data_IF_126124900611
#
_entry.id   IF_126124900611
#
_cell.length_a   1.000
_cell.length_b   1.000
_cell.length_c   1.000
_cell.angle_alpha   90.00
_cell.angle_beta   90.00
_cell.angle_gamma   90.00
#
_symmetry.space_group_name_H-M   'P 1'
#
loop_
_entity.id
_entity.type
_entity.pdbx_description
1 polymer ?
#
# COMPACT_ATOMS: atom_id res chain seq x y z
N UNK A 1 19.68 17.82 8.79
CA UNK A 1 18.72 16.76 7.71
C UNK A 1 17.22 17.23 8.11
N UNK A 2 16.80 17.50 6.71
CA UNK A 2 15.34 17.44 6.74
C UNK A 2 14.76 16.13 6.51
N UNK A 3 13.65 15.76 7.33
CA UNK A 3 13.04 14.58 7.48
C UNK A 3 11.62 14.82 6.65
N UNK A 4 10.98 13.78 5.85
CA UNK A 4 9.77 13.73 5.44
C UNK A 4 8.91 12.70 6.00
N UNK A 5 7.75 13.27 6.70
CA UNK A 5 6.89 12.72 7.54
C UNK A 5 5.58 12.13 6.54
N UNK A 6 5.40 11.32 6.55
CA UNK A 6 4.19 10.70 5.67
C UNK A 6 2.93 9.98 6.38
N UNK A 7 1.86 10.69 6.21
CA UNK A 7 0.54 10.28 6.82
C UNK A 7 -0.18 9.44 5.84
N UNK A 8 -0.11 7.94 6.11
CA UNK A 8 -1.10 7.75 5.19
C UNK A 8 -2.36 6.31 6.29
N UNK A 9 -3.67 7.48 5.06
CA UNK A 9 -4.81 6.49 6.09
C UNK A 9 -5.52 5.34 5.56
N UNK A 10 -4.36 4.67 4.40
CA UNK A 10 -4.92 3.94 3.61
C UNK A 10 -3.54 3.21 2.30
N UNK A 11 -2.96 1.79 2.75
CA UNK A 11 -2.68 1.47 1.75
C UNK A 11 -3.25 0.65 0.41
N UNK A 12 -4.41 0.90 0.03
CA UNK A 12 -5.00 0.82 -1.03
C UNK A 12 -4.92 1.93 -1.65
N UNK A 13 -4.67 1.79 -3.01
CA UNK A 13 -4.74 2.81 -3.70
C UNK A 13 -6.00 3.37 -4.42
N UNK A 14 -6.48 4.21 -4.18
CA UNK A 14 -8.23 4.82 -4.61
C UNK A 14 -7.59 6.25 -6.00
N UNK A 15 -8.64 5.97 -7.02
CA UNK A 15 -9.00 6.99 -7.87
C UNK A 15 -10.46 7.10 -8.13
N UNK A 16 -10.70 8.19 -7.57
CA UNK A 16 -12.31 8.23 -7.34
C UNK A 16 -12.71 7.09 -6.28
N UNK A 17 -13.65 6.55 -7.05
CA UNK A 17 -14.23 5.59 -6.23
C UNK A 17 -13.40 4.11 -6.70
N UNK A 18 -12.94 4.60 -7.58
CA UNK A 18 -12.16 3.16 -7.96
C UNK A 18 -10.38 2.33 -7.56
N UNK A 19 -10.00 1.41 -7.28
CA UNK A 19 -8.93 1.10 -6.64
C UNK A 19 -8.17 0.51 -7.74
N UNK A 20 -6.94 1.22 -7.99
CA UNK A 20 -6.16 0.81 -8.77
C UNK A 20 -5.01 0.45 -8.51
N UNK A 21 -4.45 -0.45 -8.48
CA UNK A 21 -3.28 -1.15 -7.95
C UNK A 21 -2.25 -1.12 -8.65
N UNK A 22 -1.14 -0.39 -8.69
CA UNK A 22 -0.19 -0.22 -9.88
C UNK A 22 0.56 -1.60 -9.44
N UNK A 23 0.64 -2.25 -10.91
CA UNK A 23 1.49 -3.22 -10.96
C UNK A 23 2.96 -2.81 -11.72
N UNK A 24 3.92 -3.03 -10.75
CA UNK A 24 5.53 -2.93 -11.25
C UNK A 24 6.04 -4.26 -10.82
N UNK A 25 5.88 -5.20 -10.08
CA UNK A 25 6.68 -6.52 -9.86
C UNK A 25 7.01 -7.09 -11.13
N UNK A 26 8.26 -7.37 -11.02
CA UNK A 26 9.16 -8.69 -11.80
C UNK A 26 8.37 -9.91 -11.35
N UNK A 27 6.98 -10.47 -11.58
CA UNK A 27 6.40 -12.04 -11.18
C UNK A 27 6.48 -12.39 -12.15
N UNK A 28 8.13 -13.14 -12.36
CA UNK A 28 8.08 -14.66 -13.39
C UNK A 28 7.58 -15.74 -12.48
N UNK A 29 5.98 -15.45 -13.15
CA UNK A 29 5.15 -16.93 -12.84
C UNK A 29 4.06 -16.39 -12.30
N UNK A 30 3.23 -15.43 -12.07
CA UNK A 30 1.61 -15.15 -11.63
C UNK A 30 0.92 -14.81 -12.62
N UNK A 31 0.38 -16.88 -13.00
CA UNK A 31 -0.88 -17.79 -13.52
C UNK A 31 -1.48 -16.68 -14.45
N UNK A 32 -1.61 -15.67 -13.87
CA UNK A 32 -3.25 -14.72 -14.54
C UNK A 32 -2.14 -13.28 -15.65
N UNK A 33 -1.32 -13.53 -15.91
CA UNK A 33 -0.28 -12.90 -17.13
C UNK A 33 0.30 -13.60 -18.13
N UNK A 34 -0.62 -14.40 -19.15
CA UNK A 34 -0.07 -15.20 -19.89
C UNK A 34 1.19 -14.33 -21.08
N UNK A 35 0.58 -13.18 -20.86
CA UNK A 35 1.55 -12.08 -21.71
C UNK A 35 2.47 -10.95 -21.32
N UNK A 36 2.81 -11.30 -19.83
CA UNK A 36 3.36 -9.93 -18.92
C UNK A 36 2.79 -8.57 -19.17
N UNK A 37 3.16 -7.49 -18.35
CA UNK A 37 2.41 -6.40 -18.60
C UNK A 37 3.26 -5.55 -20.03
N UNK A 38 2.98 -5.18 -20.94
CA UNK A 38 3.60 -4.31 -21.69
C UNK A 38 4.14 -3.08 -22.00
N UNK A 39 3.33 -2.59 -20.87
CA UNK A 39 3.58 -1.09 -20.24
C UNK A 39 4.94 -1.07 -19.13
N UNK A 40 5.61 -2.07 -18.73
CA UNK A 40 6.25 -2.23 -17.76
C UNK A 40 7.40 -1.42 -17.86
N UNK A 41 8.38 -1.55 -18.93
CA UNK A 41 9.64 -0.87 -19.02
C UNK A 41 8.99 0.70 -18.64
N UNK A 42 7.59 1.27 -19.66
CA UNK A 42 7.83 2.81 -19.73
C UNK A 42 7.42 3.15 -18.29
N UNK A 43 6.68 2.53 -17.41
CA UNK A 43 6.05 2.73 -16.33
C UNK A 43 7.32 2.74 -15.07
N UNK A 44 8.32 2.01 -15.39
CA UNK A 44 9.64 1.77 -14.54
C UNK A 44 10.75 2.73 -14.31
N UNK A 45 10.64 3.26 -16.02
CA UNK A 45 10.93 4.52 -16.64
C UNK A 45 10.29 5.97 -16.08
N UNK A 46 8.97 5.71 -16.30
CA UNK A 46 8.46 6.93 -15.24
C UNK A 46 8.64 6.96 -13.68
N UNK A 47 8.38 6.00 -13.06
CA UNK A 47 8.69 5.77 -11.50
C UNK A 47 10.30 6.27 -11.20
N UNK A 48 11.00 6.07 -12.07
CA UNK A 48 12.67 6.85 -12.12
C UNK A 48 12.27 7.84 -12.09
N UNK A 49 11.87 8.65 -13.32
CA UNK A 49 11.71 10.03 -13.49
C UNK A 49 11.03 10.69 -12.56
N UNK A 50 9.91 10.09 -11.85
CA UNK A 50 9.20 11.00 -10.95
C UNK A 50 9.79 11.28 -9.39
N UNK A 51 10.89 10.06 -9.21
CA UNK A 51 11.82 9.85 -7.98
C UNK A 51 12.57 11.54 -7.99
N UNK A 52 13.29 11.03 -9.54
CA UNK A 52 14.23 12.22 -9.54
C UNK A 52 13.95 13.41 -9.41
N UNK A 53 13.16 13.73 -9.93
CA UNK A 53 12.07 15.18 -10.27
C UNK A 53 11.20 15.51 -8.59
N UNK A 54 10.85 14.75 -7.53
CA UNK A 54 10.64 14.95 -6.87
C UNK A 54 11.47 15.06 -6.18
N UNK A 55 13.10 14.95 -5.92
CA UNK A 55 14.19 15.12 -5.04
C UNK A 55 14.41 16.60 -5.84
N UNK A 56 14.66 16.90 -7.14
CA UNK A 56 14.78 17.99 -7.51
C UNK A 56 13.74 19.33 -6.69
N UNK A 57 12.45 18.76 -6.83
CA UNK A 57 11.22 19.87 -5.80
C UNK A 57 11.78 19.78 -4.84
N UNK A 58 12.43 19.24 -4.00
CA UNK A 58 12.79 19.69 -2.37
C UNK A 58 13.79 20.63 -2.38
N UNK A 59 14.79 20.74 -3.19
CA UNK A 59 15.94 21.78 -3.50
C UNK A 59 15.62 22.87 -4.64
N UNK A 60 14.69 22.68 -4.90
CA UNK A 60 14.39 23.96 -6.30
C UNK A 60 13.61 24.98 -5.87
N UNK A 61 14.20 26.05 -6.27
CA UNK A 61 13.86 27.14 -5.90
C UNK A 61 11.98 27.55 -6.10
N UNK A 62 11.22 28.47 -5.31
CA UNK A 62 10.27 28.85 -5.82
C UNK A 62 9.28 28.77 -7.78
N UNK A 63 10.43 29.59 -8.21
CA UNK A 63 10.49 29.78 -9.39
C UNK A 63 10.22 27.73 -10.16
N UNK A 64 10.92 27.18 -10.04
CA UNK A 64 11.15 25.51 -10.08
C UNK A 64 10.19 24.96 -10.21
N UNK A 65 9.45 24.91 -8.92
CA UNK A 65 8.59 23.92 -8.50
C UNK A 65 7.31 23.95 -9.31
N UNK A 66 6.36 25.04 -9.77
CA UNK A 66 5.24 24.73 -10.70
C UNK A 66 5.57 23.75 -11.89
N UNK A 67 6.69 23.90 -12.63
CA UNK A 67 7.04 23.33 -13.64
C UNK A 67 7.65 21.88 -13.41
N UNK A 68 8.06 21.54 -11.99
CA UNK A 68 8.22 20.13 -11.89
C UNK A 68 6.91 19.70 -11.16
N UNK A 69 6.35 20.62 -10.49
CA UNK A 69 4.98 19.73 -10.24
C UNK A 69 3.77 19.28 -11.18
N UNK A 70 4.22 19.92 -12.36
CA UNK A 70 3.22 19.64 -13.52
C UNK A 70 4.21 18.52 -14.43
N UNK A 71 5.10 18.13 -14.63
CA UNK A 71 5.68 17.57 -14.93
C UNK A 71 5.77 15.97 -14.14
N UNK A 72 5.58 15.76 -12.70
CA UNK A 72 5.39 14.81 -12.01
C UNK A 72 3.85 14.51 -12.05
N UNK A 73 3.16 15.45 -12.14
CA UNK A 73 1.51 15.35 -12.23
C UNK A 73 1.12 14.19 -14.13
N UNK A 74 1.69 14.66 -14.63
CA UNK A 74 1.87 14.41 -15.72
C UNK A 74 2.51 12.91 -16.15
N UNK A 75 3.87 12.25 -15.56
CA UNK A 75 4.05 11.19 -15.50
C UNK A 75 3.30 10.06 -14.68
N UNK A 76 2.51 10.61 -13.17
CA UNK A 76 1.95 10.20 -12.86
C UNK A 76 0.42 9.95 -13.62
N UNK A 77 -0.42 10.13 -14.22
CA UNK A 77 -1.23 10.13 -15.21
C UNK A 77 -0.98 9.34 -16.17
N UNK A 78 0.07 9.23 -16.95
CA UNK A 78 1.13 8.52 -17.65
C UNK A 78 0.79 6.95 -17.33
N UNK A 79 1.05 7.01 -16.05
CA UNK A 79 1.12 5.42 -14.98
C UNK A 79 -0.14 4.92 -15.15
N UNK A 80 -0.81 5.78 -14.24
CA UNK A 80 -2.41 5.39 -14.06
C UNK A 80 -3.36 4.91 -15.98
N UNK A 81 -2.90 5.58 -16.57
CA UNK A 81 -3.97 5.13 -17.91
C UNK A 81 -3.27 3.93 -18.40
N UNK A 82 -1.59 3.68 -18.10
CA UNK A 82 -1.19 2.47 -18.52
C UNK A 82 -1.73 0.96 -17.76
N UNK A 83 -2.12 1.32 -16.76
CA UNK A 83 -2.50 0.45 -15.47
C UNK A 83 -3.97 0.20 -16.20
N UNK A 84 -4.47 1.10 -15.87
CA UNK A 84 -5.81 1.13 -16.78
C UNK A 84 -5.75 0.18 -17.62
N UNK A 85 -5.82 1.07 -18.80
CA UNK A 85 -5.45 -0.28 -20.12
C UNK A 85 -4.91 -1.42 -19.67
N UNK A 86 -4.12 -1.90 -18.68
CA UNK A 86 -3.95 -3.30 -18.72
C UNK A 86 -4.90 -3.63 -18.15
N UNK A 87 -5.83 -3.22 -17.00
CA UNK A 87 -6.86 -3.91 -16.58
C UNK A 87 -7.83 -4.10 -17.25
N UNK A 88 -7.85 -3.23 -18.48
CA UNK A 88 -9.17 -3.47 -18.89
C UNK A 88 -8.70 -4.64 -20.29
N UNK A 89 -7.82 -4.92 -20.77
CA UNK A 89 -7.09 -5.17 -22.10
C UNK A 89 -7.17 -6.95 -21.44
N UNK A 90 -6.60 -6.85 -20.05
CA UNK A 90 -6.65 -8.10 -19.46
C UNK A 90 -7.71 -8.96 -18.87
N UNK A 91 -9.01 -8.35 -19.17
CA UNK A 91 -10.20 -8.74 -19.05
C UNK A 91 -11.40 -8.37 -20.05
N UNK A 92 -10.80 -9.02 -21.32
CA UNK A 92 -11.81 -9.31 -22.34
C UNK A 92 -13.27 -10.15 -22.13
N UNK A 93 -14.14 -9.09 -22.61
CA UNK A 93 -15.45 -9.74 -22.51
C UNK A 93 -16.26 -8.97 -23.90
N UNK A 94 -16.74 -10.31 -24.68
CA UNK A 94 -16.79 -10.68 -25.90
C UNK A 94 -18.71 -11.01 -25.52
N UNK A 95 -19.43 -10.27 -25.51
CA UNK A 95 -21.15 -10.28 -25.85
C UNK A 95 -21.64 -11.48 -26.56
N UNK A 96 -21.84 -12.66 -25.86
CA UNK A 96 -22.37 -13.64 -27.03
C UNK A 96 -23.80 -13.01 -27.39
N UNK A 97 -24.20 -12.89 -28.35
CA UNK A 97 -25.58 -12.61 -29.07
C UNK A 97 -26.43 -13.55 -28.60
N UNK A 98 -27.89 -13.09 -28.04
CA UNK A 98 -28.49 -14.04 -27.83
C UNK A 98 -28.42 -14.59 -26.45
N UNK A 99 -27.79 -14.79 -25.62
CA UNK A 99 -27.88 -15.15 -24.63
C UNK A 99 -27.42 -14.22 -23.05
N UNK A 100 -28.77 -14.27 -21.89
CA UNK A 100 -28.85 -14.06 -21.34
C UNK A 100 -27.75 -13.88 -20.20
N UNK A 101 -27.47 -12.81 -19.86
CA UNK A 101 -25.76 -12.94 -19.16
C UNK A 101 -25.90 -12.78 -17.49
N UNK A 102 -25.61 -13.97 -16.83
CA UNK A 102 -25.09 -13.48 -15.45
C UNK A 102 -25.11 -12.97 -14.42
N UNK A 103 -25.12 -12.56 -13.21
CA UNK A 103 -25.03 -11.77 -12.47
C UNK A 103 -23.66 -11.69 -12.68
N UNK A 104 -22.54 -12.18 -12.27
CA UNK A 104 -21.37 -12.68 -12.17
C UNK A 104 -20.60 -11.49 -13.87
N UNK A 105 -21.43 -12.10 -14.45
CA UNK A 105 -20.87 -11.73 -16.31
C UNK A 105 -21.56 -9.75 -16.46
N UNK A 106 -22.85 -9.47 -15.76
CA UNK A 106 -22.95 -7.85 -15.43
C UNK A 106 -22.21 -7.44 -14.49
N UNK A 107 -22.04 -7.61 -13.52
CA UNK A 107 -20.80 -7.19 -12.32
C UNK A 107 -19.50 -6.93 -12.88
N UNK A 108 -19.03 -8.04 -14.04
CA UNK A 108 -17.79 -7.85 -14.36
C UNK A 108 -17.82 -6.43 -15.75
N UNK A 109 -18.72 -6.83 -16.69
CA UNK A 109 -19.04 -5.31 -17.17
C UNK A 109 -19.20 -4.10 -17.09
N UNK A 110 -19.66 -4.28 -15.63
CA UNK A 110 -19.91 -2.65 -14.73
C UNK A 110 -18.67 -2.52 -14.85
N UNK A 111 -18.14 -3.03 -13.81
CA UNK A 111 -16.65 -2.77 -13.71
C UNK A 111 -15.70 -2.49 -14.84
N UNK A 112 -15.48 -3.20 -15.94
CA UNK A 112 -14.58 -2.50 -16.88
C UNK A 112 -15.18 -1.63 -17.26
N UNK A 113 -16.48 -1.06 -17.65
CA UNK A 113 -17.32 -0.21 -18.00
C UNK A 113 -16.90 0.99 -17.16
N UNK A 114 -16.53 1.08 -15.47
CA UNK A 114 -15.78 1.97 -14.77
C UNK A 114 -14.39 2.28 -15.17
N UNK A 115 -14.05 1.18 -15.02
CA UNK A 115 -12.39 1.78 -15.55
C UNK A 115 -12.21 2.47 -16.77
N UNK A 116 -13.29 2.21 -17.87
CA UNK A 116 -12.97 3.01 -19.30
C UNK A 116 -13.15 4.54 -18.81
N UNK A 117 -14.35 4.39 -18.38
CA UNK A 117 -14.87 5.90 -17.85
C UNK A 117 -13.78 6.60 -16.81
N UNK A 118 -12.65 6.06 -16.22
CA UNK A 118 -11.68 6.05 -15.24
C UNK A 118 -10.35 6.96 -16.51
N UNK A 119 -10.68 5.82 -17.20
CA UNK A 119 -9.23 6.51 -18.63
C UNK A 119 -10.08 7.56 -19.11
N UNK A 120 -10.69 7.47 -19.48
CA UNK A 120 -11.02 8.64 -20.01
C UNK A 120 -11.00 9.93 -19.28
N UNK A 121 -11.45 9.98 -18.15
CA UNK A 121 -11.29 11.10 -17.28
C UNK A 121 -9.69 11.37 -16.44
N UNK A 122 -8.68 10.24 -16.59
CA UNK A 122 -7.14 10.32 -16.58
C UNK A 122 -6.42 11.06 -17.76
N UNK A 123 -6.94 10.50 -19.06
CA UNK A 123 -6.52 11.06 -20.26
C UNK A 123 -7.41 12.61 -20.34
N UNK A 124 -8.31 13.06 -20.11
CA UNK A 124 -8.67 14.19 -20.10
C UNK A 124 -7.70 15.29 -18.89
N UNK A 125 -7.54 15.02 -17.77
CA UNK A 125 -6.61 15.55 -17.15
C UNK A 125 -5.23 15.32 -17.64
N UNK A 126 -4.70 14.75 -18.67
CA UNK A 126 -3.26 14.92 -19.47
C UNK A 126 -3.29 16.07 -19.85
N UNK A 127 -4.32 16.74 -20.46
CA UNK A 127 -4.47 17.05 -21.48
C UNK A 127 -4.64 18.98 -21.24
N UNK A 128 -5.73 18.77 -19.84
CA UNK A 128 -6.32 19.70 -18.85
C UNK A 128 -4.85 20.32 -17.70
N UNK A 129 -5.04 21.42 -17.46
CA UNK A 129 -4.58 22.20 -16.14
C UNK A 129 -5.38 21.67 -14.67
N UNK A 130 -6.35 20.95 -14.65
CA UNK A 130 -6.94 20.65 -13.76
C UNK A 130 -6.38 20.08 -12.25
N UNK A 131 -6.77 20.27 -11.10
CA UNK A 131 -6.51 19.21 -9.79
C UNK A 131 -6.30 17.89 -10.14
N UNK A 132 -5.32 17.69 -9.64
CA UNK A 132 -5.00 15.82 -9.77
C UNK A 132 -4.45 15.56 -8.67
N UNK A 133 -5.55 15.44 -8.03
CA UNK A 133 -5.53 15.31 -5.63
C UNK A 133 -5.89 13.71 -6.22
N UNK A 134 -4.81 12.97 -6.65
CA UNK A 134 -4.54 11.43 -5.95
C UNK A 134 -3.02 10.99 -5.55
N UNK A 135 -3.23 10.10 -4.12
CA UNK A 135 -2.06 9.65 -3.79
C UNK A 135 -2.30 8.14 -3.73
N UNK A 136 -1.40 7.83 -3.98
CA UNK A 136 -1.02 6.35 -4.32
C UNK A 136 0.62 6.29 -3.57
N UNK A 137 1.13 5.55 -2.30
CA UNK A 137 1.83 5.18 -2.12
C UNK A 137 2.89 4.50 -3.27
N UNK A 138 2.69 4.06 -4.15
CA UNK A 138 3.56 3.49 -4.92
C UNK A 138 3.73 4.28 -6.00
N UNK A 139 2.89 5.17 -6.67
CA UNK A 139 3.47 6.59 -7.34
C UNK A 139 4.09 7.82 -6.52
N UNK A 140 3.78 7.93 -5.18
CA UNK A 140 4.33 9.02 -4.31
C UNK A 140 5.65 8.84 -3.82
N UNK A 141 6.06 7.85 -3.84
CA UNK A 141 7.08 6.91 -3.38
C UNK A 141 7.57 6.01 -3.77
N UNK A 142 7.71 6.23 -4.79
CA UNK A 142 8.45 4.96 -5.88
C UNK A 142 10.51 4.65 -5.55
N UNK A 143 10.81 5.62 -4.55
CA UNK A 143 12.19 6.08 -4.07
C UNK A 143 12.59 5.03 -2.82
N UNK A 144 11.30 4.94 -2.06
CA UNK A 144 10.68 3.72 -1.31
C UNK A 144 10.22 2.38 -1.49
N UNK A 145 9.32 2.61 -2.06
CA UNK A 145 8.55 1.00 -2.23
C UNK A 145 9.54 0.69 -3.16
N UNK A 146 9.97 0.64 -4.70
CA UNK A 146 10.04 0.10 -5.49
C UNK A 146 12.03 -0.21 -5.85
N UNK A 147 11.98 -1.30 -5.72
CA UNK A 147 13.47 -1.45 -5.73
C UNK A 147 14.15 -1.72 -7.17
N UNK A 148 13.46 -1.28 -8.26
CA UNK A 148 13.78 -0.91 -9.45
C UNK A 148 14.36 0.64 -9.48
N UNK A 149 13.57 1.89 -8.78
CA UNK A 149 14.05 3.19 -8.48
C UNK A 149 15.06 2.58 -7.73
N UNK A 150 15.17 2.34 -6.77
CA UNK A 150 16.14 2.22 -5.23
C UNK A 150 16.64 1.02 -4.82
N UNK A 151 17.76 0.40 -4.83
CA UNK A 151 18.24 -0.75 -4.46
C UNK A 151 17.83 -0.72 -2.53
N UNK A 152 17.86 0.13 -1.70
CA UNK A 152 17.36 -0.25 -0.68
C UNK A 152 16.36 0.60 -0.06
N UNK A 153 15.16 -0.36 -0.71
CA UNK A 153 13.89 0.28 -0.42
C UNK A 153 13.33 0.15 1.27
N UNK A 154 12.56 0.59 1.43
CA UNK A 154 11.65 0.77 3.14
C UNK A 154 11.79 2.02 3.67
N UNK A 155 11.37 1.90 4.73
CA UNK A 155 11.77 3.67 5.30
C UNK A 155 12.60 3.35 6.12
N UNK A 156 13.34 4.42 6.98
CA UNK A 156 14.44 4.31 8.07
C UNK A 156 13.49 3.73 9.18
N UNK A 157 12.55 4.50 9.44
CA UNK A 157 11.64 4.36 10.38
C UNK A 157 10.39 4.33 10.57
N UNK A 158 9.49 3.10 10.83
CA UNK A 158 7.83 3.10 11.28
C UNK A 158 7.72 3.21 12.22
N UNK A 159 6.52 4.28 12.52
CA UNK A 159 6.11 4.65 13.87
C UNK A 159 4.36 3.95 13.64
N UNK A 160 3.73 3.46 14.29
CA UNK A 160 2.58 2.79 14.57
C UNK A 160 1.70 2.89 16.10
N UNK A 161 0.72 3.37 15.57
CA UNK A 161 -0.74 3.05 16.50
C UNK A 161 -1.44 2.03 15.92
N UNK A 162 -1.44 0.42 15.87
CA UNK A 162 -2.49 0.16 14.66
C UNK A 162 -3.23 -0.39 15.50
N UNK A 163 -4.64 -0.75 15.06
CA UNK A 163 -6.23 -1.28 15.90
C UNK A 163 -5.66 -2.16 16.67
N UNK A 164 -6.63 -2.01 17.62
CA UNK A 164 -6.72 -3.36 18.65
C UNK A 164 -8.24 -3.83 18.54
N UNK A 165 -7.88 -4.67 17.65
CA UNK A 165 -9.19 -5.92 17.50
C UNK A 165 -8.94 -7.35 17.64
N UNK A 166 -9.31 -8.10 18.06
CA UNK A 166 -9.53 -9.23 18.56
C UNK A 166 -10.09 -10.54 17.33
N UNK A 167 -9.14 -10.67 16.57
CA UNK A 167 -9.70 -11.49 15.45
C UNK A 167 -11.07 -12.51 15.64
N UNK A 168 -11.55 -12.95 16.92
CA UNK A 168 -12.90 -13.21 17.08
C UNK A 168 -14.06 -12.51 16.27
N UNK A 169 -13.48 -11.37 16.66
CA UNK A 169 -14.89 -9.70 16.40
C UNK A 169 -14.47 -9.78 14.57
N UNK A 170 -13.82 -10.32 14.25
CA UNK A 170 -13.60 -10.62 12.00
C UNK A 170 -14.51 -11.58 11.85
N UNK A 171 -15.10 -11.27 10.77
CA UNK A 171 -15.94 -11.98 9.84
C UNK A 171 -14.63 -13.26 9.16
N UNK A 172 -15.56 -14.41 8.83
CA UNK A 172 -14.72 -15.57 8.49
C UNK A 172 -14.01 -14.90 7.46
N UNK A 173 -14.38 -14.13 6.17
CA UNK A 173 -14.12 -13.96 5.37
C UNK A 173 -12.92 -13.29 5.28
N UNK A 174 -12.63 -12.13 6.63
CA UNK A 174 -11.42 -11.47 6.56
C UNK A 174 -10.18 -12.29 7.28
N UNK A 175 -10.69 -13.17 7.95
CA UNK A 175 -9.66 -14.00 8.90
C UNK A 175 -9.04 -15.13 7.43
N UNK A 176 -9.61 -15.06 6.54
CA UNK A 176 -9.61 -16.48 5.15
C UNK A 176 -8.09 -15.35 4.43
N UNK A 177 -8.39 -14.02 4.41
CA UNK A 177 -7.54 -12.72 3.66
C UNK A 177 -6.11 -13.26 4.73
N UNK A 178 -6.15 -13.35 6.13
CA UNK A 178 -5.52 -13.44 6.95
C UNK A 178 -4.23 -14.57 7.19
N UNK A 179 -4.63 -15.35 6.40
CA UNK A 179 -4.10 -17.18 6.68
C UNK A 179 -2.47 -16.72 5.79
N UNK A 180 -2.23 -15.83 5.08
CA UNK A 180 -0.51 -15.48 4.75
C UNK A 180 0.19 -15.21 5.85
N UNK A 181 -0.15 -14.87 6.52
CA UNK A 181 0.63 -14.36 7.85
C UNK A 181 1.23 -15.16 9.04
N UNK A 182 2.38 -15.11 9.16
CA UNK A 182 2.88 -16.01 10.00
C UNK A 182 2.64 -15.64 11.43
N UNK A 183 2.15 -14.54 11.86
CA UNK A 183 1.19 -14.08 13.22
C UNK A 183 -0.26 -14.36 13.06
N UNK A 184 -1.45 -14.54 12.36
CA UNK A 184 -2.63 -15.05 12.00
C UNK A 184 -2.70 -16.43 12.43
N UNK A 185 -1.77 -16.58 13.37
CA UNK A 185 -1.69 -18.10 14.39
C UNK A 185 -2.66 -18.30 15.15
N UNK A 186 -3.88 -19.35 15.40
CA UNK A 186 -4.75 -19.38 16.19
C UNK A 186 -5.82 -17.96 16.14
N UNK A 187 -6.09 -18.06 17.60
CA UNK A 187 -6.45 -16.81 18.10
C UNK A 187 -5.15 -15.89 18.00
N UNK A 188 -5.41 -14.17 17.36
CA UNK A 188 -4.48 -13.48 17.24
C UNK A 188 -5.11 -12.07 17.16
N UNK A 189 -4.74 -11.08 17.96
CA UNK A 189 -5.47 -9.59 17.31
C UNK A 189 -4.83 -8.82 15.91
N UNK A 190 -5.42 -8.17 15.77
CA UNK A 190 -4.95 -7.15 14.36
C UNK A 190 -4.01 -6.91 14.25
N UNK A 191 -3.58 -5.92 15.37
CA UNK A 191 -2.10 -6.03 15.53
C UNK A 191 -0.45 -6.05 15.35
N UNK A 192 -0.88 -7.71 15.45
CA UNK A 192 -0.03 -8.85 15.06
C UNK A 192 0.68 -8.43 14.11
N UNK A 193 -0.94 -8.58 12.82
CA UNK A 193 -0.43 -8.44 11.09
C UNK A 193 0.02 -7.38 11.08
N UNK A 194 -0.53 -5.88 11.49
CA UNK A 194 0.99 -4.86 11.72
C UNK A 194 2.05 -4.67 11.47
N UNK A 195 2.27 -5.37 12.28
CA UNK A 195 3.66 -5.49 12.99
C UNK A 195 4.27 -6.06 12.10
N UNK A 196 3.94 -7.51 11.38
CA UNK A 196 4.00 -8.49 10.48
C UNK A 196 4.53 -7.77 9.13
N UNK A 197 3.25 -6.87 8.61
CA UNK A 197 3.18 -6.26 7.55
C UNK A 197 4.32 -5.00 7.65
N UNK A 198 4.85 -4.50 8.65
CA UNK A 198 5.34 -2.91 9.06
C UNK A 198 6.77 -4.14 8.25
N UNK A 199 7.60 -5.21 9.01
CA UNK A 199 8.55 -5.32 8.18
C UNK A 199 8.91 -5.69 7.22
N UNK A 200 7.78 -5.29 6.19
CA UNK A 200 8.08 -5.79 4.62
C UNK A 200 8.22 -4.37 4.17
N UNK A 201 7.82 -3.29 5.15
CA UNK A 201 8.06 -1.83 4.32
C UNK A 201 9.41 -1.11 5.34
N UNK A 202 9.71 -1.73 6.36
CA UNK A 202 11.76 -1.02 6.61
C UNK A 202 12.54 -1.52 6.04
N UNK A 203 13.34 -0.79 6.07
CA UNK A 203 14.95 -1.23 5.46
C UNK A 203 15.77 -1.90 6.87
N UNK A 204 16.54 -2.55 6.08
CA UNK A 204 17.62 -3.48 7.11
C UNK A 204 18.38 -1.83 7.96
N UNK A 205 18.31 -2.61 9.16
CA UNK A 205 18.46 -1.62 10.33
C UNK A 205 17.88 -0.71 10.70
N UNK A 206 16.24 -0.35 9.89
CA UNK A 206 15.25 0.75 10.49
C UNK A 206 14.71 0.40 11.39
N UNK A 207 14.10 1.32 12.21
CA UNK A 207 13.58 1.25 13.19
C UNK A 207 12.30 1.28 13.73
N UNK A 208 11.45 0.21 13.96
CA UNK A 208 10.12 -0.02 14.48
C UNK A 208 9.92 0.96 15.91
N UNK A 209 8.67 1.57 15.95
CA UNK A 209 8.30 2.21 16.93
C UNK A 209 7.04 1.69 16.77
N UNK A 210 6.54 0.90 17.64
CA UNK A 210 4.96 0.61 18.29
C UNK A 210 3.87 0.69 19.16
N UNK A 211 3.39 1.53 19.14
CA UNK A 211 2.25 1.58 20.41
C UNK A 211 1.16 0.55 20.52
N UNK A 212 1.41 -0.31 20.89
CA UNK A 212 0.33 -1.50 21.23
C UNK A 212 0.26 -1.99 22.76
N UNK A 213 -1.14 -3.09 22.77
CA UNK A 213 -1.25 -3.93 23.98
C UNK A 213 0.17 -4.44 24.55
N UNK A 214 0.37 -4.78 25.36
CA UNK A 214 1.75 -5.21 25.88
C UNK A 214 1.19 -7.13 26.68
N UNK A 215 -0.30 -7.22 26.75
CA UNK A 215 -0.98 -8.29 27.11
C UNK A 215 -0.24 -9.73 26.19
N UNK A 216 0.16 -9.37 24.95
CA UNK A 216 0.83 -10.24 24.35
C UNK A 216 1.95 -10.99 24.40
N UNK A 217 2.71 -10.10 25.53
CA UNK A 217 3.82 -10.94 26.10
C UNK A 217 3.71 -12.30 26.52
N UNK A 218 2.59 -12.04 27.40
CA UNK A 218 2.21 -13.01 28.49
C UNK A 218 1.25 -14.13 28.31
N UNK A 219 0.57 -14.07 26.76
CA UNK A 219 -1.18 -14.26 26.61
C UNK A 219 -0.60 -15.20 25.20
N UNK A 220 -1.25 -16.79 25.39
CA UNK A 220 -1.12 -17.72 24.26
C UNK A 220 -1.08 -17.09 22.70
N UNK A 221 -2.43 -16.20 22.93
CA UNK A 221 -2.01 -15.95 21.37
C UNK A 221 -1.25 -14.87 20.65
N UNK A 222 -0.20 -14.51 21.53
CA UNK A 222 0.33 -13.56 21.50
C UNK A 222 1.79 -14.20 21.02
N UNK A 223 1.53 -15.94 21.37
CA UNK A 223 3.07 -16.88 20.87
C UNK A 223 3.62 -16.38 19.34
N UNK A 224 2.65 -16.67 18.41
CA UNK A 224 3.32 -16.41 17.52
C UNK A 224 4.25 -15.04 16.71
N UNK A 225 3.35 -14.23 17.30
CA UNK A 225 4.41 -12.92 17.28
C UNK A 225 5.33 -12.72 17.84
N UNK A 226 5.15 -13.13 19.23
CA UNK A 226 6.81 -13.16 20.06
C UNK A 226 7.73 -14.15 18.83
N UNK A 227 7.74 -15.13 18.91
CA UNK A 227 8.29 -16.04 17.87
C UNK A 227 8.96 -15.19 16.02
N UNK A 228 7.89 -13.90 15.75
CA UNK A 228 7.98 -13.35 14.71
C UNK A 228 9.09 -12.47 15.30
N UNK A 229 8.62 -11.41 16.04
CA UNK A 229 9.82 -10.86 16.28
C UNK A 229 10.86 -10.98 17.00
N UNK A 230 11.19 -12.30 17.68
CA UNK A 230 12.84 -12.83 18.14
C UNK A 230 13.54 -13.11 16.30
N UNK A 231 12.77 -13.27 15.47
CA UNK A 231 13.77 -13.78 14.29
C UNK A 231 13.91 -12.63 13.58
N UNK A 232 12.98 -11.55 13.35
CA UNK A 232 12.67 -10.85 13.05
C UNK A 232 13.37 -9.18 12.87
N UNK A 233 13.34 -8.96 14.70
CA UNK A 233 13.78 -7.50 14.43
C UNK A 233 14.85 -8.28 16.35
N UNK A 234 15.32 -6.70 15.95
CA UNK A 234 16.30 -6.89 17.52
C UNK A 234 15.69 -5.70 18.45
N UNK A 235 14.82 -6.37 19.13
CA UNK A 235 14.62 -5.44 20.28
C UNK A 235 15.16 -4.58 20.70
N UNK A 236 15.04 -3.29 20.82
CA UNK A 236 15.97 -2.24 21.76
C UNK A 236 15.69 -1.47 23.05
N UNK A 237 13.93 -1.65 23.06
CA UNK A 237 13.55 -1.17 24.36
C UNK A 237 12.22 -1.75 24.48
N UNK A 238 11.78 -1.69 25.61
CA UNK A 238 10.20 -2.02 25.98
C UNK A 238 9.95 -1.25 26.98
N UNK A 239 8.81 0.28 26.81
CA UNK A 239 8.21 0.73 27.80
C UNK A 239 7.38 0.15 28.07
N UNK A 240 6.39 -0.38 28.90
CA UNK A 240 5.49 -0.68 29.74
C UNK A 240 4.13 0.69 30.35
N UNK A 241 3.80 1.20 30.19
CA UNK A 241 2.64 1.87 30.93
C UNK A 241 2.19 1.30 32.06
N UNK A 242 1.98 -0.14 32.15
CA UNK A 242 1.47 -1.19 33.43
C UNK A 242 -0.19 -0.73 33.31
N UNK A 243 -0.49 -0.45 34.27
CA UNK A 243 -2.22 0.31 34.59
C UNK A 243 -1.89 1.42 34.40
N UNK A 244 -1.29 2.16 33.63
CA UNK A 244 -2.13 3.45 33.26
C UNK A 244 -2.53 3.48 31.96
N UNK A 245 -3.78 3.67 31.97
CA UNK A 245 -4.73 4.01 30.62
C UNK A 245 -4.38 5.03 30.06
N UNK A 246 -3.50 5.26 29.29
CA UNK A 246 -3.37 5.99 27.95
C UNK A 246 -4.13 6.58 27.33
N UNK A 247 -5.22 6.10 27.21
CA UNK A 247 -6.31 6.20 26.68
C UNK A 247 -7.66 6.25 26.82
N UNK A 248 -8.50 7.60 26.79
CA UNK A 248 -9.21 7.52 27.72
C UNK A 248 -10.73 6.78 27.63
N UNK A 249 -10.81 6.06 26.54
CA UNK A 249 -12.34 5.18 26.20
C UNK A 249 -11.74 3.69 25.93
N UNK A 250 -10.12 3.33 26.07
CA UNK A 250 -10.31 1.86 26.20
C UNK A 250 -9.42 1.77 27.51
N UNK A 251 -9.80 0.80 28.07
CA UNK A 251 -9.04 -0.55 28.83
C UNK A 251 -8.18 -1.22 28.22
N UNK A 252 -6.94 -0.51 28.40
CA UNK A 252 -5.38 -1.80 27.71
C UNK A 252 -4.53 -1.37 28.30
N UNK A 253 -3.87 -2.70 28.71
CA UNK A 253 -2.27 -2.21 29.32
C UNK A 253 -1.93 -1.83 27.93
N UNK A 254 -0.94 -0.75 27.83
CA UNK A 254 -0.58 -0.27 26.49
C UNK A 254 0.97 -0.10 26.67
N UNK A 255 2.40 -0.86 25.86
CA UNK A 255 3.23 -0.11 25.99
C UNK A 255 4.16 0.65 24.71
N UNK A 256 5.11 1.15 24.67
CA UNK A 256 5.82 1.28 23.18
C UNK A 256 7.06 0.49 22.83
N UNK A 257 7.23 -0.29 22.02
CA UNK A 257 8.27 -1.01 21.73
C UNK A 257 9.12 -0.79 20.15
N UNK A 258 10.68 -0.63 20.20
CA UNK A 258 11.29 -0.12 19.86
C UNK A 258 12.09 -1.14 19.74
#
# INVERSE_FOLDING_TARGET
MAYKIVVGNSLVSKFGDEIIEIDWEIAEGTQNNLFGNPYQEEIQEFLKQISLKQREYFTANRNNKPRLTKEIRLLKLEILSKQLELMINSNPFDKQEGKKLTKAQNERIDEINSWKRTLEEVNSLKTNNKPFNHFDWRLDFPEILNPIVNKHTGFDIVVGNPPYIESKKLSKEAKDVFKGYQTASGKFDVFCLFIELSSNLIKQNGIHCFINPTTFFNKDYGKALRSFISNKFNVLEIFDFNDYQVFPTAITYTGVLY
#
